data_IF_437003422296
#
_entry.id   IF_437003422296
#
_cell.length_a   1.000
_cell.length_b   1.000
_cell.length_c   1.000
_cell.angle_alpha   90.00
_cell.angle_beta   90.00
_cell.angle_gamma   90.00
#
_symmetry.space_group_name_H-M   'P 1'
#
loop_
_entity.id
_entity.type
_entity.pdbx_description
1 polymer ?
#
# COMPACT_ATOMS: atom_id res chain seq x y z
N UNK A 1 9.35 -3.06 14.42
CA UNK A 1 8.93 -3.48 15.96
C UNK A 1 7.52 -4.48 16.20
N UNK A 2 7.05 -5.00 16.97
CA UNK A 2 5.96 -5.46 17.37
C UNK A 2 5.23 -5.16 17.93
N UNK A 3 3.99 -4.53 17.18
CA UNK A 3 2.91 -3.33 17.67
C UNK A 3 2.05 -4.43 18.87
N UNK A 4 2.00 -3.96 20.08
CA UNK A 4 1.05 -4.50 20.96
C UNK A 4 -0.24 -3.17 22.03
N UNK A 5 -1.43 -4.11 21.87
CA UNK A 5 -2.34 -3.38 22.71
C UNK A 5 -3.39 -4.04 23.27
N UNK A 6 -3.81 -4.03 24.16
CA UNK A 6 -4.79 -4.88 24.79
C UNK A 6 -5.72 -4.62 25.19
N UNK A 7 -7.09 -5.41 25.42
CA UNK A 7 -8.32 -4.71 26.30
C UNK A 7 -7.98 -4.07 27.25
N UNK A 8 -7.09 -4.52 27.92
CA UNK A 8 -7.12 -4.22 28.86
C UNK A 8 -5.69 -3.97 29.33
N UNK A 9 -5.01 -3.21 30.48
CA UNK A 9 -3.86 -2.97 30.78
C UNK A 9 -2.65 -4.03 31.21
N UNK A 10 -3.80 -5.27 31.90
CA UNK A 10 -2.80 -6.45 32.46
C UNK A 10 -2.97 -7.07 31.29
N UNK A 11 -3.51 -7.07 30.08
CA UNK A 11 -3.65 -8.01 28.59
C UNK A 11 -2.16 -7.40 27.83
N UNK A 12 -2.53 -5.74 27.87
CA UNK A 12 -0.96 -5.37 27.16
C UNK A 12 0.43 -5.66 27.76
N UNK A 13 0.43 -5.94 29.51
CA UNK A 13 1.70 -6.06 29.75
C UNK A 13 1.92 -7.54 29.56
N UNK A 14 0.55 -8.16 29.41
CA UNK A 14 0.58 -10.02 29.19
C UNK A 14 1.45 -9.93 27.90
N UNK A 15 0.93 -9.41 27.00
CA UNK A 15 1.27 -9.53 25.62
C UNK A 15 2.46 -8.61 24.69
N UNK A 16 2.97 -7.68 25.79
CA UNK A 16 4.61 -7.45 25.72
C UNK A 16 5.31 -8.43 26.36
N UNK A 17 5.50 -8.91 27.15
CA UNK A 17 6.49 -9.70 28.55
C UNK A 17 6.08 -10.94 27.37
N UNK A 18 4.87 -11.39 26.92
CA UNK A 18 5.59 -12.66 25.96
C UNK A 18 5.96 -12.39 24.64
N UNK A 19 5.80 -11.68 24.03
CA UNK A 19 6.52 -11.25 22.55
C UNK A 19 7.83 -10.96 23.08
N UNK A 20 8.16 -10.23 24.22
CA UNK A 20 9.68 -10.09 24.20
C UNK A 20 10.65 -11.45 24.86
N UNK A 21 10.03 -12.26 25.38
CA UNK A 21 10.25 -13.64 25.42
C UNK A 21 10.30 -14.47 24.31
N UNK A 22 10.12 -14.30 23.63
CA UNK A 22 9.84 -15.37 22.01
C UNK A 22 10.19 -14.87 20.69
N UNK A 23 10.73 -13.72 20.49
CA UNK A 23 11.76 -12.66 19.45
C UNK A 23 12.73 -12.12 19.89
N UNK A 24 13.51 -12.31 19.07
CA UNK A 24 14.71 -11.07 19.12
C UNK A 24 14.41 -9.84 17.91
N UNK A 25 15.06 -9.10 18.29
CA UNK A 25 14.98 -7.89 17.27
C UNK A 25 16.44 -7.53 17.09
N UNK A 26 16.42 -6.78 15.50
CA UNK A 26 17.50 -6.56 14.83
C UNK A 26 17.49 -5.06 15.61
N UNK A 27 18.88 -4.86 15.74
CA UNK A 27 19.31 -3.14 15.46
C UNK A 27 18.96 -1.93 14.39
N UNK A 28 18.35 -1.30 14.74
CA UNK A 28 17.49 -0.73 13.50
C UNK A 28 17.55 1.01 13.77
N UNK A 29 18.82 1.85 13.07
CA UNK A 29 18.93 2.97 13.60
C UNK A 29 17.56 3.90 12.55
N UNK A 30 17.03 3.21 11.85
CA UNK A 30 16.16 4.07 10.95
C UNK A 30 14.86 4.30 11.44
N UNK A 31 14.09 3.93 12.76
CA UNK A 31 13.73 4.03 13.44
C UNK A 31 13.28 4.89 14.69
N UNK A 32 12.23 5.33 14.76
CA UNK A 32 12.16 6.99 15.67
C UNK A 32 12.76 6.12 17.54
N UNK A 33 12.54 5.00 17.69
CA UNK A 33 12.80 4.47 19.30
C UNK A 33 13.33 3.22 18.91
N UNK A 34 13.99 2.24 19.82
CA UNK A 34 14.67 1.31 19.72
C UNK A 34 13.50 0.10 19.15
N UNK A 35 14.42 -0.29 18.05
CA UNK A 35 13.61 -1.68 17.97
C UNK A 35 13.16 -2.66 18.55
N UNK A 36 11.82 -3.32 19.32
CA UNK A 36 11.59 -4.07 20.03
C UNK A 36 9.79 -4.47 20.19
N UNK A 37 9.29 -4.54 20.94
CA UNK A 37 8.12 -4.17 21.54
C UNK A 37 7.24 -3.06 21.99
N UNK A 38 6.13 -2.47 20.72
CA UNK A 38 5.46 -1.26 21.21
C UNK A 38 4.48 -1.32 21.94
N UNK A 39 4.89 -0.78 23.25
CA UNK A 39 3.18 -0.67 23.91
C UNK A 39 2.58 0.24 23.22
N UNK A 40 1.28 0.34 22.34
CA UNK A 40 0.06 0.47 21.29
C UNK A 40 -0.83 1.59 22.57
N UNK A 41 -1.15 0.86 23.63
CA UNK A 41 -2.00 1.18 24.83
C UNK A 41 -3.22 0.29 24.71
N UNK A 42 -3.72 0.22 23.26
CA UNK A 42 -5.22 -0.42 23.57
C UNK A 42 -4.77 -0.92 22.36
N UNK A 43 -5.80 -1.65 22.12
CA UNK A 43 -6.11 -3.24 20.60
C UNK A 43 -6.28 -2.45 19.84
N UNK A 44 -7.53 -1.38 20.18
CA UNK A 44 -7.70 -0.34 19.04
C UNK A 44 -6.52 0.23 18.33
N UNK A 45 -5.77 0.93 19.20
CA UNK A 45 -4.57 1.55 18.89
C UNK A 45 -3.63 1.07 17.26
N UNK A 46 -3.34 -0.37 18.18
CA UNK A 46 -2.70 -1.41 18.06
C UNK A 46 -3.15 -1.72 16.38
N UNK A 47 -4.41 -1.90 16.30
CA UNK A 47 -5.28 -2.37 14.63
C UNK A 47 -5.42 -1.24 13.88
N UNK A 48 -5.04 -0.16 14.55
CA UNK A 48 -5.50 1.08 13.92
C UNK A 48 -4.21 1.59 13.47
N UNK A 49 -2.96 1.10 13.68
CA UNK A 49 -1.95 1.15 13.05
C UNK A 49 -1.71 0.72 11.91
N UNK A 50 -2.18 -1.08 11.71
CA UNK A 50 -2.06 -1.43 10.84
C UNK A 50 -2.81 -0.70 9.81
N UNK A 51 -4.20 -0.80 9.57
CA UNK A 51 -4.97 -0.30 9.11
C UNK A 51 -4.63 1.17 8.18
N UNK A 52 -4.10 2.09 8.90
CA UNK A 52 -3.40 2.89 8.73
C UNK A 52 -2.11 3.02 7.78
N UNK A 53 -0.86 2.06 8.24
CA UNK A 53 -0.01 1.86 7.46
C UNK A 53 -0.45 1.50 5.88
N UNK A 54 -0.97 0.20 5.71
CA UNK A 54 -1.64 -0.01 4.64
C UNK A 54 -2.32 0.78 3.89
N UNK A 55 -3.51 1.52 4.56
CA UNK A 55 -4.15 2.60 4.09
C UNK A 55 -3.51 3.92 3.21
N UNK A 56 -2.51 4.23 3.78
CA UNK A 56 -1.44 5.22 3.36
C UNK A 56 -0.91 4.70 2.02
N UNK A 57 -0.37 3.27 2.36
CA UNK A 57 -0.04 2.89 0.94
C UNK A 57 -0.78 2.94 -0.09
N UNK A 58 -1.82 2.42 0.07
CA UNK A 58 -2.96 2.56 -1.23
C UNK A 58 -3.22 3.71 -1.45
N UNK A 59 -3.87 5.19 -0.87
CA UNK A 59 -3.65 5.84 -1.17
C UNK A 59 -2.75 6.80 -2.09
N UNK A 60 -1.07 6.35 -1.69
CA UNK A 60 -0.29 6.94 -2.36
C UNK A 60 0.45 6.33 -3.56
N UNK A 61 -0.34 4.56 -3.68
CA UNK A 61 -0.51 4.41 -5.05
C UNK A 61 -1.03 4.72 -5.54
N UNK A 62 -2.52 5.32 -5.24
CA UNK A 62 -3.47 5.87 -5.95
C UNK A 62 -3.47 7.02 -6.71
N UNK A 63 -2.34 7.58 -5.96
CA UNK A 63 -1.97 9.75 -6.62
C UNK A 63 -1.18 9.42 -7.57
N UNK A 64 -0.04 8.52 -7.44
CA UNK A 64 1.07 7.81 -8.09
C UNK A 64 0.36 7.76 -9.40
N UNK A 65 -0.87 6.67 -9.62
CA UNK A 65 -1.34 6.51 -10.80
C UNK A 65 -2.41 7.20 -11.35
N UNK A 66 -2.74 8.40 -10.51
CA UNK A 66 -3.43 9.45 -10.77
C UNK A 66 -2.16 10.46 -11.77
N UNK A 67 -0.93 10.47 -11.22
CA UNK A 67 -0.15 11.64 -12.11
C UNK A 67 0.49 10.70 -12.97
N UNK A 68 0.22 9.28 -13.01
CA UNK A 68 0.81 8.40 -14.21
C UNK A 68 0.03 8.95 -15.48
N UNK A 69 -1.36 8.71 -15.29
CA UNK A 69 -2.73 8.98 -16.00
C UNK A 69 -2.25 10.19 -16.83
N UNK A 70 -1.95 10.94 -16.19
CA UNK A 70 -1.92 12.88 -16.81
C UNK A 70 0.09 13.15 -17.05
N UNK A 71 0.32 12.19 -16.87
CA UNK A 71 1.96 12.34 -17.34
C UNK A 71 1.78 11.88 -19.17
N UNK A 72 1.04 10.51 -19.09
CA UNK A 72 1.02 9.94 -20.34
C UNK A 72 -0.29 10.62 -21.24
N UNK A 73 -0.82 11.42 -21.03
CA UNK A 73 -1.69 12.69 -21.66
C UNK A 73 -0.62 13.87 -21.97
N UNK A 74 -0.11 14.41 -21.11
CA UNK A 74 0.91 15.10 -21.20
C UNK A 74 2.17 14.97 -22.00
N UNK A 75 2.45 14.01 -22.12
CA UNK A 75 3.79 13.32 -22.26
C UNK A 75 5.32 13.59 -22.12
N UNK A 76 4.76 13.43 -20.73
CA UNK A 76 6.22 13.29 -20.67
C UNK A 76 6.75 12.28 -19.17
N UNK A 77 7.51 11.70 -18.95
CA UNK A 77 8.23 10.64 -18.54
C UNK A 77 7.96 10.92 -16.71
N UNK A 78 6.48 10.06 -16.20
CA UNK A 78 6.09 10.05 -14.64
C UNK A 78 7.39 9.25 -13.37
N UNK A 79 8.27 8.43 -14.12
CA UNK A 79 9.05 7.87 -12.95
C UNK A 79 10.48 8.50 -13.14
N UNK A 80 10.78 9.99 -14.00
CA UNK A 80 12.04 11.16 -13.82
C UNK A 80 11.42 12.21 -12.79
N UNK A 81 9.68 12.25 -12.86
CA UNK A 81 8.78 13.17 -12.40
C UNK A 81 9.11 12.83 -10.80
N UNK A 82 8.50 11.77 -10.41
CA UNK A 82 8.67 10.46 -9.12
C UNK A 82 10.30 10.64 -8.28
N UNK A 83 11.59 10.14 -9.31
CA UNK A 83 12.41 10.16 -8.79
C UNK A 83 12.99 11.83 -8.62
N UNK A 84 12.49 12.38 -9.27
CA UNK A 84 12.83 14.20 -8.49
C UNK A 84 12.18 14.58 -7.10
N UNK A 85 10.50 14.17 -7.14
CA UNK A 85 10.03 14.02 -5.83
C UNK A 85 10.26 13.82 -4.62
N UNK A 86 11.36 12.05 -5.06
CA UNK A 86 11.34 11.62 -3.71
C UNK A 86 12.97 11.93 -3.46
N UNK A 87 13.82 12.70 -4.16
CA UNK A 87 15.11 13.06 -4.15
C UNK A 87 15.37 13.92 -2.73
N UNK A 88 13.97 14.79 -1.90
CA UNK A 88 14.59 15.51 -1.25
C UNK A 88 13.14 14.85 0.25
N UNK A 89 13.62 14.60 1.30
CA UNK A 89 12.97 14.15 2.52
C UNK A 89 11.51 13.99 3.34
N UNK A 90 10.36 15.00 2.11
CA UNK A 90 9.62 14.72 2.54
C UNK A 90 8.34 14.48 1.65
N UNK A 91 8.91 13.61 0.55
CA UNK A 91 8.29 13.03 -0.33
C UNK A 91 8.65 11.78 -0.60
N UNK A 92 7.66 10.52 -0.34
CA UNK A 92 7.67 9.35 -0.81
C UNK A 92 6.53 8.73 -1.71
N UNK A 93 6.43 9.47 -3.09
CA UNK A 93 5.41 8.59 -3.84
C UNK A 93 5.81 7.85 -4.35
N UNK A 94 4.92 6.56 -4.29
CA UNK A 94 4.74 5.29 -4.93
C UNK A 94 5.00 5.33 -6.23
N UNK A 95 5.52 4.37 -6.86
CA UNK A 95 5.37 3.95 -8.07
C UNK A 95 3.96 3.31 -8.47
N UNK A 96 3.87 3.92 -9.60
CA UNK A 96 2.46 3.68 -10.50
C UNK A 96 2.74 2.33 -11.20
N UNK A 97 1.11 1.59 -11.45
CA UNK A 97 1.44 0.29 -11.71
C UNK A 97 -0.28 -0.38 -12.20
N UNK A 98 -0.73 -1.47 -12.93
CA UNK A 98 -1.50 -1.72 -13.61
C UNK A 98 -2.65 -2.10 -11.99
N UNK A 99 -2.09 -2.58 -11.20
CA UNK A 99 -3.16 -2.82 -9.74
C UNK A 99 -2.53 -2.33 -8.59
N UNK A 100 -3.41 -2.52 -7.46
CA UNK A 100 -2.90 -2.99 -6.29
C UNK A 100 -3.17 -4.37 -5.75
N UNK A 101 -1.82 -5.29 -6.26
CA UNK A 101 -1.80 -6.83 -5.64
C UNK A 101 -1.71 -7.04 -4.16
N UNK A 102 -1.53 -8.27 -3.79
CA UNK A 102 -1.37 -8.41 -2.45
C UNK A 102 -2.73 -8.77 -1.10
N UNK A 103 -2.65 -9.57 -0.31
CA UNK A 103 -3.37 -9.84 0.66
C UNK A 103 -4.27 -8.15 1.14
N UNK A 104 -2.92 -7.72 1.89
CA UNK A 104 -3.57 -6.41 2.94
C UNK A 104 -3.75 -5.17 2.15
N UNK A 105 -2.96 -4.73 1.17
CA UNK A 105 -3.79 -3.06 0.92
C UNK A 105 -4.39 -3.74 -0.14
N UNK A 106 -5.35 -3.87 -0.65
CA UNK A 106 -6.92 -4.04 -1.58
C UNK A 106 -7.26 -4.39 -0.66
N UNK A 107 -7.38 -4.63 0.81
CA UNK A 107 -8.32 -5.41 1.57
C UNK A 107 -8.34 -4.28 3.12
N UNK A 108 -7.34 -4.13 3.67
CA UNK A 108 -7.40 -3.35 4.82
C UNK A 108 -7.98 -1.73 4.22
N UNK A 109 -8.01 -1.19 3.17
CA UNK A 109 -8.62 0.27 3.02
C UNK A 109 -9.99 -0.11 2.76
N UNK A 110 -10.27 -1.32 2.68
CA UNK A 110 -11.84 -1.44 2.53
C UNK A 110 -12.42 -1.72 4.29
N UNK A 111 -11.36 -2.22 5.39
CA UNK A 111 -11.98 -2.86 6.42
C UNK A 111 -11.70 -1.28 7.24
N UNK A 112 -11.30 -0.56 6.73
CA UNK A 112 -11.11 1.21 7.54
C UNK A 112 -12.20 1.95 7.38
N UNK A 113 -12.81 1.58 5.92
CA UNK A 113 -14.44 2.29 5.09
C UNK A 113 -15.79 1.77 5.31
N UNK A 114 -15.39 0.22 6.19
CA UNK A 114 -16.41 0.19 6.83
C UNK A 114 -16.34 0.02 7.95
N UNK A 115 -15.59 0.98 8.91
CA UNK A 115 -16.02 1.62 10.49
C UNK A 115 -15.60 2.90 9.92
N UNK A 116 -15.70 4.04 9.06
CA UNK A 116 -15.49 4.81 8.87
C UNK A 116 -15.84 5.24 7.14
N UNK A 117 -17.25 5.07 7.15
CA UNK A 117 -18.03 5.42 5.67
C UNK A 117 -17.37 6.90 5.21
N UNK A 118 -16.92 7.87 6.35
CA UNK A 118 -16.92 8.91 5.34
C UNK A 118 -15.17 9.46 5.11
N UNK A 119 -14.87 8.34 4.92
CA UNK A 119 -13.32 8.44 4.49
C UNK A 119 -13.02 8.98 3.78
N UNK A 120 -13.61 10.07 2.54
CA UNK A 120 -13.38 10.37 1.41
C UNK A 120 -12.31 10.05 0.65
N UNK A 121 -10.90 10.50 0.93
CA UNK A 121 -9.71 10.57 0.26
C UNK A 121 -9.09 8.82 0.19
N UNK A 122 -9.78 8.08 1.23
CA UNK A 122 -9.34 6.34 1.37
C UNK A 122 -10.24 5.81 -0.14
N UNK A 123 -11.70 6.03 -0.12
CA UNK A 123 -12.36 5.88 -0.86
C UNK A 123 -12.05 6.43 -2.54
N UNK A 124 -11.62 7.56 -2.47
CA UNK A 124 -11.76 7.80 -4.20
C UNK A 124 -10.02 7.32 -4.32
N UNK A 125 -9.02 6.97 -3.44
CA UNK A 125 -7.89 6.34 -3.73
C UNK A 125 -8.16 5.03 -4.16
N UNK A 126 -9.39 4.31 -3.53
CA UNK A 126 -9.42 3.00 -4.01
C UNK A 126 -10.02 2.73 -4.78
N UNK A 127 -10.73 3.66 -5.14
CA UNK A 127 -12.03 3.74 -6.54
C UNK A 127 -10.74 3.86 -8.13
N UNK A 128 -10.24 4.38 -7.89
CA UNK A 128 -8.85 5.18 -8.66
C UNK A 128 -8.25 4.08 -9.11
N UNK A 129 -7.38 3.07 -7.74
CA UNK A 129 -6.85 2.29 -8.30
C UNK A 129 -7.47 0.78 -8.91
N UNK A 130 -8.73 0.87 -9.00
CA UNK A 130 -9.56 -0.01 -9.29
C UNK A 130 -9.73 0.06 -10.76
N UNK A 131 -9.51 1.22 -11.30
CA UNK A 131 -9.65 1.95 -12.78
C UNK A 131 -8.63 1.57 -13.40
N UNK A 132 -7.11 1.36 -12.84
CA UNK A 132 -6.16 1.46 -13.59
C UNK A 132 -5.92 -0.12 -14.72
N UNK A 133 -6.68 -1.11 -14.30
CA UNK A 133 -6.28 -2.43 -15.04
C UNK A 133 -7.09 -1.89 -16.53
N UNK A 134 -8.51 -1.54 -16.35
CA UNK A 134 -8.89 -0.43 -17.98
C UNK A 134 -8.25 0.10 -18.53
N UNK A 135 -7.79 1.24 -17.93
CA UNK A 135 -7.17 2.46 -18.46
C UNK A 135 -5.95 1.57 -19.52
N UNK A 136 -5.30 0.47 -18.82
CA UNK A 136 -4.22 0.02 -19.47
C UNK A 136 -4.83 -1.14 -20.68
N UNK A 137 -5.65 -1.75 -20.18
CA UNK A 137 -6.84 -1.83 -22.00
C UNK A 137 -7.03 -0.50 -22.63
N UNK A 138 -7.21 -0.08 -22.26
CA UNK A 138 -7.73 1.30 -23.22
C UNK A 138 -6.62 1.89 -23.75
N UNK A 139 -5.26 2.43 -23.25
CA UNK A 139 -4.36 2.46 -23.75
C UNK A 139 -3.69 1.60 -24.85
N UNK A 140 -3.23 0.02 -24.80
CA UNK A 140 -3.05 -0.89 -25.47
C UNK A 140 -4.07 -0.96 -26.35
N UNK A 141 -5.31 -0.75 -26.58
CA UNK A 141 -6.35 -0.09 -27.57
C UNK A 141 -6.18 0.94 -28.67
N UNK A 142 -5.84 1.81 -27.67
CA UNK A 142 -5.37 3.15 -28.80
C UNK A 142 -3.98 2.85 -29.54
N UNK A 143 -3.14 2.27 -29.33
CA UNK A 143 -1.62 2.12 -29.77
C UNK A 143 -1.82 1.02 -30.96
N UNK A 144 -2.53 -0.25 -30.58
CA UNK A 144 -2.56 -0.67 -31.40
C UNK A 144 -3.88 -1.18 -32.49
N UNK A 145 -4.81 -0.32 -32.02
CA UNK A 145 -6.19 -0.51 -32.83
C UNK A 145 -6.83 -1.35 -32.19
N UNK A 146 -7.39 -2.62 -32.59
CA UNK A 146 -8.17 -3.48 -31.97
C UNK A 146 -7.40 -4.47 -31.42
N UNK A 147 -8.18 -4.63 -30.02
CA UNK A 147 -7.23 -5.89 -29.43
C UNK A 147 -7.85 -7.53 -29.84
N UNK A 148 -8.87 -6.98 -30.59
CA UNK A 148 -9.48 -8.40 -31.01
C UNK A 148 -9.05 -9.12 -32.15
N UNK A 149 -8.72 -10.82 -31.52
CA UNK A 149 -8.12 -11.94 -32.28
C UNK A 149 -6.50 -11.78 -31.38
N UNK A 150 -5.87 -10.59 -30.74
CA UNK A 150 -4.71 -10.79 -30.71
C UNK A 150 -4.41 -11.89 -29.43
N UNK A 151 -3.28 -12.16 -29.73
CA UNK A 151 -2.52 -13.15 -28.64
C UNK A 151 -1.39 -12.08 -27.79
N UNK A 152 -2.10 -11.86 -26.45
CA UNK A 152 -1.75 -11.18 -25.44
C UNK A 152 -0.76 -12.22 -24.54
N UNK A 153 0.37 -11.52 -24.16
CA UNK A 153 0.94 -12.54 -22.98
C UNK A 153 1.14 -11.38 -21.63
N UNK A 154 0.77 -12.35 -21.03
CA UNK A 154 1.21 -11.14 -19.35
C UNK A 154 2.47 -11.79 -18.78
N UNK A 155 3.03 -10.63 -18.18
CA UNK A 155 4.33 -11.23 -17.96
C UNK A 155 4.70 -11.28 -16.26
N UNK A 156 4.21 -12.74 -15.62
CA UNK A 156 4.01 -12.34 -14.26
C UNK A 156 2.46 -12.06 -13.63
N UNK A 157 2.00 -13.18 -12.71
CA UNK A 157 1.41 -13.14 -12.69
C UNK A 157 0.86 -12.75 -10.86
N UNK A 158 2.00 -12.35 -10.27
CA UNK A 158 2.03 -12.28 -8.41
C UNK A 158 2.52 -10.42 -8.37
N UNK A 159 2.12 -10.25 -7.59
CA UNK A 159 2.09 -8.56 -7.15
C UNK A 159 3.85 -8.37 -7.04
N UNK A 160 4.48 -9.13 -6.54
CA UNK A 160 5.89 -9.37 -6.19
C UNK A 160 6.81 -10.49 -6.79
N UNK A 161 8.01 -9.81 -7.44
CA UNK A 161 8.81 -10.88 -7.93
C UNK A 161 9.36 -11.80 -6.61
N UNK A 162 9.60 -13.03 -7.03
CA UNK A 162 10.33 -14.21 -6.36
C UNK A 162 9.09 -14.95 -5.03
N UNK A 163 7.42 -14.37 -5.03
CA UNK A 163 6.65 -14.36 -4.31
C UNK A 163 5.18 -15.80 -5.43
N UNK A 164 5.10 -16.35 -4.90
CA UNK A 164 4.09 -17.36 -4.99
C UNK A 164 2.76 -17.13 -5.16
N UNK A 165 2.22 -15.95 -4.72
CA UNK A 165 1.26 -15.59 -4.28
C UNK A 165 0.20 -15.15 -5.30
N UNK A 166 -0.74 -15.31 -5.62
CA UNK A 166 -1.47 -14.52 -7.19
C UNK A 166 -3.17 -14.02 -6.70
N UNK A 167 -2.89 -13.55 -5.44
CA UNK A 167 -4.15 -12.73 -5.17
C UNK A 167 -3.90 -11.26 -5.21
#
# INVERSE_FOLDING_TARGET
>A
PKLVGGLDEAGTQAGIAFYESVLDFDERDDLPRPNGVWDMGTAEAAEMAKLAETTYRDVNIGLANQFAVYADKAGFDIERVIEACNSQPYSHIHRPGIAVGGHCIPVYPRLYLSTDPDASVVRTARTFNATMPAYVVDRATEVLGSLKGLRVVVLGASSRGTVQETA
#
